data_IF_040993054837
#
_entry.id   IF_040993054837
#
_cell.length_a   1.000
_cell.length_b   1.000
_cell.length_c   1.000
_cell.angle_alpha   90.00
_cell.angle_beta   90.00
_cell.angle_gamma   90.00
#
_symmetry.space_group_name_H-M   'P 1'
#
loop_
_entity.id
_entity.type
_entity.pdbx_description
1 polymer ?
#
# COMPACT_ATOMS: atom_id res chain seq x y z
N UNK A 1 3.82 -9.26 -4.32
CA UNK A 1 3.45 -7.73 -5.09
C UNK A 1 1.88 -7.99 -5.51
N UNK A 2 1.17 -7.62 -4.91
CA UNK A 2 -0.44 -8.01 -5.49
C UNK A 2 -0.49 -6.81 -6.26
N UNK A 3 -1.63 -7.13 -7.06
CA UNK A 3 -2.51 -5.61 -8.40
C UNK A 3 -3.50 -6.19 -7.99
N UNK A 4 -4.09 -5.18 -7.67
CA UNK A 4 -6.18 -4.84 -7.62
C UNK A 4 -6.25 -4.08 -8.21
N UNK A 5 -7.57 -4.09 -8.95
CA UNK A 5 -8.15 -2.80 -10.26
C UNK A 5 -9.71 -2.88 -9.30
N UNK A 6 -10.29 -3.24 -8.74
CA UNK A 6 -11.50 -2.86 -7.86
C UNK A 6 -11.12 -2.13 -6.69
N UNK A 7 -11.98 -1.61 -6.12
CA UNK A 7 -11.91 -1.46 -4.70
C UNK A 7 -12.32 -2.22 -3.56
N UNK A 8 -13.27 -2.91 -4.06
CA UNK A 8 -13.62 -4.08 -2.97
C UNK A 8 -12.40 -5.40 -2.61
N UNK A 9 -11.81 -5.62 -3.66
CA UNK A 9 -10.43 -6.58 -3.66
C UNK A 9 -9.79 -5.71 -2.78
N UNK A 10 -9.09 -4.19 -2.71
CA UNK A 10 -7.89 -3.88 -1.99
C UNK A 10 -8.98 -3.74 -0.24
N UNK A 11 -10.14 -3.01 -0.27
CA UNK A 11 -10.95 -3.25 1.10
C UNK A 11 -10.58 -4.97 1.38
N UNK A 12 -11.07 -5.65 0.92
CA UNK A 12 -10.82 -7.32 1.49
C UNK A 12 -9.92 -7.94 2.04
N UNK A 13 -8.83 -7.30 1.49
CA UNK A 13 -7.11 -7.27 1.52
C UNK A 13 -6.97 -6.53 2.80
N UNK A 14 -6.62 -5.30 2.73
CA UNK A 14 -6.63 -4.44 3.98
C UNK A 14 -7.27 -4.86 5.14
N UNK A 15 -8.70 -5.49 5.13
CA UNK A 15 -9.41 -6.06 6.21
C UNK A 15 -8.71 -7.38 6.83
N UNK A 16 -8.69 -8.22 6.22
CA UNK A 16 -7.67 -9.39 6.50
C UNK A 16 -6.23 -8.95 7.32
N UNK A 17 -5.52 -8.38 6.55
CA UNK A 17 -4.05 -7.58 6.91
C UNK A 17 -4.60 -6.91 8.51
N UNK A 18 -5.29 -6.13 8.61
CA UNK A 18 -5.97 -5.81 9.82
C UNK A 18 -5.99 -6.94 11.01
N UNK A 19 -6.78 -8.09 10.73
CA UNK A 19 -7.13 -9.11 11.73
C UNK A 19 -6.01 -9.77 12.15
N UNK A 20 -4.91 -9.35 10.95
CA UNK A 20 -3.55 -10.19 11.92
C UNK A 20 -2.84 -9.13 12.71
N UNK A 21 -3.39 -7.89 12.85
CA UNK A 21 -2.76 -6.97 13.59
C UNK A 21 -1.46 -6.09 12.84
N UNK A 22 -1.84 -6.14 11.30
CA UNK A 22 -0.86 -5.78 11.12
C UNK A 22 -1.11 -4.00 10.56
N UNK A 23 -0.37 -3.61 10.34
CA UNK A 23 -0.61 -1.93 10.08
C UNK A 23 0.00 -1.72 8.60
N UNK A 24 -0.53 -0.42 7.66
CA UNK A 24 -1.15 -0.53 6.56
C UNK A 24 -0.75 1.09 6.18
N UNK A 25 0.21 1.33 5.56
CA UNK A 25 0.73 2.67 4.97
C UNK A 25 0.27 3.01 3.61
N UNK A 26 -0.27 4.13 2.94
CA UNK A 26 -0.21 4.34 1.79
C UNK A 26 0.58 5.35 0.95
N UNK A 27 0.79 5.47 -0.26
CA UNK A 27 1.65 6.06 -1.15
C UNK A 27 0.59 6.05 -2.14
N UNK A 28 -0.24 6.78 -2.33
CA UNK A 28 -1.11 7.14 -3.49
C UNK A 28 -0.17 8.43 -4.86
N UNK A 29 -0.66 7.66 -5.84
CA UNK A 29 0.39 7.95 -7.63
C UNK A 29 -0.63 8.17 -8.31
N UNK A 30 -0.60 8.72 -9.89
CA UNK A 30 -0.77 8.88 -10.62
C UNK A 30 -0.19 7.94 -11.92
N UNK A 31 1.03 7.14 -11.49
CA UNK A 31 1.49 6.19 -12.11
C UNK A 31 2.90 7.21 -12.72
N UNK A 32 3.63 6.95 -13.65
CA UNK A 32 5.06 7.01 -14.21
C UNK A 32 6.03 7.14 -13.21
N UNK A 33 6.42 5.66 -12.44
CA UNK A 33 6.88 6.15 -11.06
C UNK A 33 8.67 6.50 -11.43
N UNK A 34 9.20 7.13 -10.26
CA UNK A 34 10.64 7.44 -10.28
C UNK A 34 11.18 7.58 -9.01
N UNK A 35 12.59 7.57 -9.06
CA UNK A 35 13.35 7.72 -7.22
C UNK A 35 12.67 8.11 -6.31
N UNK A 36 11.45 9.36 -5.98
CA UNK A 36 11.09 10.05 -5.13
C UNK A 36 9.78 9.27 -4.94
N UNK A 37 9.20 8.62 -5.87
CA UNK A 37 8.09 7.53 -5.31
C UNK A 37 8.76 6.37 -4.90
N UNK A 38 9.36 5.90 -5.00
CA UNK A 38 10.29 5.08 -3.87
C UNK A 38 11.08 5.37 -3.00
N UNK A 39 11.45 6.58 -2.62
CA UNK A 39 11.73 7.24 -1.20
C UNK A 39 10.39 7.01 -0.48
N UNK A 40 8.89 7.45 -1.05
CA UNK A 40 7.78 7.67 -0.17
C UNK A 40 7.42 6.10 0.43
N UNK A 41 7.77 5.01 -0.76
CA UNK A 41 7.46 3.53 -0.48
C UNK A 41 8.24 3.03 0.42
N UNK A 42 9.44 3.53 0.57
CA UNK A 42 10.65 2.99 1.72
C UNK A 42 10.31 3.82 2.99
N UNK A 43 9.90 4.70 2.81
CA UNK A 43 9.73 5.92 4.17
C UNK A 43 8.41 5.05 4.77
N UNK A 44 7.36 4.61 3.87
CA UNK A 44 5.97 4.58 4.53
C UNK A 44 6.08 3.02 4.89
N UNK A 45 7.20 2.26 4.36
CA UNK A 45 7.52 0.83 5.05
C UNK A 45 8.40 0.94 6.78
N UNK A 46 8.67 1.90 6.64
CA UNK A 46 9.84 2.15 8.39
C UNK A 46 8.68 2.51 9.26
N UNK A 47 7.99 3.63 8.69
CA UNK A 47 6.50 3.93 9.70
C UNK A 47 5.51 3.30 10.37
N UNK A 48 4.57 2.32 9.15
CA UNK A 48 4.47 1.78 10.09
C UNK A 48 4.52 -0.05 10.37
#
# INVERSE_FOLDING_TARGET
>A
MKIVKTVDEIRNQVKEWRKEGLTVGLVPTMGFLHEGHASLIKKSSEQN
#
